data_IF_214854423996
#
_entry.id   IF_214854423996
#
_cell.length_a   1.000
_cell.length_b   1.000
_cell.length_c   1.000
_cell.angle_alpha   90.00
_cell.angle_beta   90.00
_cell.angle_gamma   90.00
#
_symmetry.space_group_name_H-M   'P 1'
#
loop_
_entity.id
_entity.type
_entity.pdbx_description
1 polymer ?
#
# COMPACT_ATOMS: atom_id res chain seq x y z
N UNK A 1 30.73 14.39 1.39
CA UNK A 1 29.42 15.03 0.31
C UNK A 1 28.39 14.45 1.14
N UNK A 2 27.56 15.06 1.05
CA UNK A 2 25.90 14.56 1.70
C UNK A 2 25.23 14.06 0.67
N UNK A 3 24.92 13.17 0.88
CA UNK A 3 23.93 11.85 -0.27
C UNK A 3 22.83 12.86 -0.68
N UNK A 4 22.47 12.73 -1.44
CA UNK A 4 21.17 13.49 -2.23
C UNK A 4 20.08 12.60 -1.47
N UNK A 5 19.33 13.26 -1.06
CA UNK A 5 17.81 12.98 -0.66
C UNK A 5 17.25 11.97 -1.61
N UNK A 6 16.81 11.42 -0.79
CA UNK A 6 16.32 10.13 -1.84
C UNK A 6 14.72 10.98 -2.65
N UNK A 7 14.31 10.97 -3.70
CA UNK A 7 12.93 11.80 -4.30
C UNK A 7 11.87 11.35 -4.01
N UNK A 8 10.68 12.20 -3.13
CA UNK A 8 9.66 11.99 -3.15
C UNK A 8 8.95 10.81 -3.45
N UNK A 9 9.15 10.85 -4.67
CA UNK A 9 8.42 9.71 -5.87
C UNK A 9 9.11 8.02 -5.20
N UNK A 10 10.36 8.23 -5.36
CA UNK A 10 10.92 6.75 -4.71
C UNK A 10 10.35 6.58 -3.60
N UNK A 11 10.09 7.50 -2.61
CA UNK A 11 9.58 7.39 -1.22
C UNK A 11 8.45 6.99 -1.23
N UNK A 12 7.85 7.36 -2.03
CA UNK A 12 5.71 6.97 -1.96
C UNK A 12 6.45 5.23 -3.14
N UNK A 13 6.88 5.27 -4.09
CA UNK A 13 6.82 4.08 -4.32
C UNK A 13 7.53 2.92 -3.23
N UNK A 14 8.31 3.46 -2.58
CA UNK A 14 9.12 2.40 -1.81
C UNK A 14 7.60 2.16 -0.50
N UNK A 15 6.81 3.02 0.05
CA UNK A 15 5.93 2.44 0.66
C UNK A 15 5.00 1.84 0.23
N UNK A 16 4.71 2.58 -0.95
CA UNK A 16 2.96 1.44 -1.62
C UNK A 16 3.56 0.23 -1.82
N UNK A 17 5.01 -0.63 -2.03
CA UNK A 17 5.42 -1.50 -2.66
C UNK A 17 5.55 -2.38 -1.40
N UNK A 18 6.00 -2.01 -0.66
CA UNK A 18 6.05 -2.50 0.94
C UNK A 18 4.76 -2.97 1.47
N UNK A 19 3.66 -2.29 1.32
CA UNK A 19 2.52 -2.28 1.68
C UNK A 19 1.53 -3.38 0.75
N UNK A 20 1.89 -3.39 -0.29
CA UNK A 20 0.94 -4.22 -1.50
C UNK A 20 1.87 -5.49 -1.61
N UNK A 21 3.21 -5.83 -1.68
CA UNK A 21 3.65 -6.96 -1.39
C UNK A 21 4.21 -8.05 -0.01
N UNK A 22 4.21 -7.54 0.79
CA UNK A 22 4.88 -8.23 2.13
C UNK A 22 6.62 -8.24 2.25
N UNK A 23 7.53 -8.05 0.76
CA UNK A 23 8.88 -8.47 1.15
C UNK A 23 9.37 -8.34 2.14
N UNK A 24 10.22 -8.52 1.91
CA UNK A 24 11.54 -7.94 3.19
C UNK A 24 12.33 -7.05 2.56
N UNK A 25 12.51 -6.15 3.36
CA UNK A 25 13.32 -4.94 2.90
C UNK A 25 14.72 -4.81 1.83
N UNK A 26 15.81 -6.38 2.34
CA UNK A 26 16.49 -6.92 0.96
C UNK A 26 16.09 -6.37 -0.04
N UNK A 27 14.77 -7.42 -0.69
CA UNK A 27 14.35 -6.88 -2.13
C UNK A 27 13.68 -5.99 -2.60
N UNK A 28 13.09 -4.89 -1.40
CA UNK A 28 12.76 -3.57 -1.90
C UNK A 28 14.11 -2.73 -1.84
N UNK A 29 14.77 -3.03 -1.30
CA UNK A 29 16.55 -2.31 -1.47
C UNK A 29 16.80 -2.72 -2.68
N UNK A 30 17.33 -4.03 -3.12
CA UNK A 30 17.55 -4.04 -4.63
C UNK A 30 16.35 -3.42 -5.51
N UNK A 31 15.06 -3.57 -5.51
CA UNK A 31 14.67 -3.27 -6.17
C UNK A 31 14.78 -1.78 -6.50
N UNK A 32 14.63 -0.94 -6.03
CA UNK A 32 14.57 0.69 -5.87
C UNK A 32 16.02 0.90 -5.62
N UNK A 33 17.07 0.59 -6.01
CA UNK A 33 18.22 0.53 -5.96
C UNK A 33 18.78 1.53 -4.65
N UNK A 34 18.23 1.28 -3.58
CA UNK A 34 18.11 1.78 -2.40
C UNK A 34 18.61 1.18 -0.97
N UNK A 35 19.86 1.50 -0.36
CA UNK A 35 20.02 1.11 1.20
C UNK A 35 19.13 0.68 1.92
N UNK A 36 19.54 -0.57 2.36
CA UNK A 36 18.21 -1.16 3.49
C UNK A 36 18.31 0.03 4.55
N UNK A 37 18.89 0.54 5.29
CA UNK A 37 18.76 1.81 5.80
C UNK A 37 17.47 3.20 5.56
N UNK A 38 17.71 3.40 4.52
CA UNK A 38 16.94 3.98 3.79
C UNK A 38 15.65 3.16 3.46
N UNK A 39 15.30 2.38 3.09
CA UNK A 39 14.22 1.68 2.64
C UNK A 39 13.41 1.52 4.04
N UNK A 40 13.90 1.25 5.25
CA UNK A 40 13.83 1.30 6.56
C UNK A 40 13.03 2.21 7.01
N UNK A 41 13.96 3.63 7.05
CA UNK A 41 13.34 5.10 7.36
C UNK A 41 11.82 5.45 6.47
N UNK A 42 11.66 5.00 5.93
CA UNK A 42 10.04 5.05 4.54
C UNK A 42 9.38 4.01 4.95
N UNK A 43 9.33 3.29 6.17
CA UNK A 43 8.07 2.09 6.83
C UNK A 43 7.27 2.88 7.18
N UNK A 44 6.10 3.06 6.33
CA UNK A 44 4.89 3.21 7.79
C UNK A 44 5.00 3.10 9.31
N UNK A 45 5.33 4.49 10.33
CA UNK A 45 5.17 3.42 11.58
C UNK A 45 4.34 3.29 12.08
N UNK A 46 3.61 1.98 12.52
CA UNK A 46 2.57 1.71 12.65
C UNK A 46 2.73 2.10 13.92
N UNK A 47 1.65 2.63 14.49
CA UNK A 47 1.27 3.57 16.19
C UNK A 47 1.72 2.17 17.03
N UNK A 48 2.41 2.59 18.03
CA UNK A 48 2.89 2.12 19.40
C UNK A 48 1.25 1.22 20.01
N UNK A 49 1.89 0.42 20.99
CA UNK A 49 0.55 0.10 21.71
C UNK A 49 -0.15 0.99 22.55
N UNK A 50 0.12 1.91 22.99
CA UNK A 50 -0.08 2.77 23.68
C UNK A 50 -1.25 3.81 22.46
N UNK A 51 -0.82 4.11 21.64
CA UNK A 51 -1.13 5.02 20.73
C UNK A 51 -2.63 4.09 20.17
N UNK A 52 -2.17 2.81 19.69
CA UNK A 52 -3.35 1.76 19.31
C UNK A 52 -4.36 2.32 20.18
N UNK A 53 -4.41 2.03 21.60
CA UNK A 53 -5.43 1.29 22.70
C UNK A 53 -6.31 3.11 22.66
N UNK A 54 -5.56 4.01 22.66
CA UNK A 54 -5.88 5.43 23.03
C UNK A 54 -7.00 5.23 21.34
N UNK A 55 -6.74 5.12 20.33
CA UNK A 55 -7.58 5.54 19.10
C UNK A 55 -8.82 4.32 18.96
N UNK A 56 -8.49 2.92 19.61
CA UNK A 56 -9.39 1.87 19.63
C UNK A 56 -11.07 2.99 20.94
N UNK A 57 -10.12 3.13 22.00
CA UNK A 57 -11.33 3.44 23.04
C UNK A 57 -12.24 4.85 22.46
N UNK A 58 -11.45 6.32 21.97
CA UNK A 58 -11.67 6.92 21.54
C UNK A 58 -12.42 7.08 20.28
N UNK A 59 -12.37 5.74 19.27
CA UNK A 59 -13.54 5.49 18.06
C UNK A 59 -14.70 4.65 19.15
N UNK A 60 -14.34 4.21 19.53
CA UNK A 60 -15.31 3.31 20.72
C UNK A 60 -16.30 3.81 21.26
N UNK A 61 -15.84 4.94 22.07
CA UNK A 61 -16.43 5.81 22.49
C UNK A 61 -17.33 6.71 21.66
N UNK A 62 -17.29 6.84 20.32
CA UNK A 62 -18.17 7.72 19.62
C UNK A 62 -19.02 6.64 18.58
N UNK A 63 -18.30 5.30 18.34
CA UNK A 63 -19.03 4.79 17.00
C UNK A 63 -19.93 3.59 18.03
N UNK A 64 -19.37 3.11 19.05
CA UNK A 64 -20.16 1.93 19.73
C UNK A 64 -19.56 1.33 18.85
N UNK A 65 -18.33 0.87 17.82
CA UNK A 65 -17.72 0.18 17.62
C UNK A 65 -16.39 -0.44 18.01
N UNK A 66 -16.55 -1.39 18.82
CA UNK A 66 -14.78 -2.17 19.68
C UNK A 66 -13.85 -2.61 18.54
N UNK A 67 -12.83 -1.99 18.87
CA UNK A 67 -11.48 -2.90 18.91
C UNK A 67 -11.29 -2.35 17.07
N UNK A 68 -11.44 -1.03 16.69
CA UNK A 68 -11.31 -0.35 15.36
C UNK A 68 -10.27 0.59 15.34
N UNK A 69 -9.09 0.32 14.61
CA UNK A 69 -7.86 1.59 15.23
C UNK A 69 -7.72 2.15 13.86
N UNK A 70 -8.71 2.54 12.90
CA UNK A 70 -8.40 2.75 11.49
C UNK A 70 -9.68 2.56 10.61
N UNK A 71 -9.05 2.84 9.16
CA UNK A 71 -10.05 3.04 8.19
C UNK A 71 -9.19 2.35 6.72
N UNK A 72 -9.51 1.81 6.22
CA UNK A 72 -8.41 1.88 4.75
C UNK A 72 -9.63 1.31 3.54
N UNK A 73 -9.24 3.21 2.89
CA UNK A 73 -9.98 2.91 1.81
C UNK A 73 -8.98 2.65 0.44
N UNK A 74 -9.70 1.37 0.44
CA UNK A 74 -9.43 0.34 -1.35
C UNK A 74 -9.87 1.25 -2.74
N UNK A 75 -8.80 1.63 -3.16
CA UNK A 75 -8.96 1.90 -4.41
C UNK A 75 -8.66 1.24 -5.71
N UNK A 76 -9.43 1.16 -6.54
CA UNK A 76 -9.25 0.11 -8.09
C UNK A 76 -8.77 1.07 -8.79
N UNK A 77 -7.52 1.04 -9.56
CA UNK A 77 -6.79 1.69 -10.53
C UNK A 77 -6.87 0.75 -11.67
N UNK A 78 -7.44 1.34 -12.82
CA UNK A 78 -7.41 0.64 -13.92
C UNK A 78 -5.92 0.19 -14.79
N UNK A 79 -5.44 -0.66 -14.82
CA UNK A 79 -4.43 -0.88 -15.37
C UNK A 79 -4.33 -1.66 -17.14
N UNK A 80 -3.31 -1.41 -17.45
CA UNK A 80 -3.15 -2.40 -19.32
C UNK A 80 -2.87 -4.04 -18.22
N UNK A 81 -3.31 -5.04 -19.08
CA UNK A 81 -3.07 -6.46 -18.59
C UNK A 81 -1.83 -6.48 -18.38
N UNK A 82 -1.26 -7.14 -17.33
CA UNK A 82 -0.30 -7.35 -16.90
C UNK A 82 0.18 -9.03 -17.62
N UNK A 83 1.54 -9.00 -17.80
CA UNK A 83 2.36 -9.90 -18.57
C UNK A 83 2.17 -11.76 -17.43
N UNK A 84 1.79 -11.50 -16.29
CA UNK A 84 1.77 -12.28 -15.34
C UNK A 84 0.81 -12.84 -14.53
N UNK A 85 0.17 -13.75 -14.90
CA UNK A 85 -1.19 -13.55 -13.53
C UNK A 85 -2.33 -12.39 -14.16
N UNK A 86 -2.63 -12.15 -15.60
CA UNK A 86 -3.81 -11.31 -16.03
C UNK A 86 -5.25 -11.92 -15.84
N UNK A 87 -5.25 -13.23 -15.35
CA UNK A 87 -7.10 -13.24 -14.81
C UNK A 87 -6.92 -12.94 -13.60
N UNK A 88 -5.77 -12.63 -12.63
CA UNK A 88 -6.26 -12.47 -10.95
C UNK A 88 -6.38 -10.76 -11.19
N UNK A 89 -6.20 -9.85 -12.26
CA UNK A 89 -6.39 -8.50 -12.68
C UNK A 89 -7.88 -8.48 -13.09
N UNK A 90 -8.61 -9.48 -14.13
CA UNK A 90 -9.17 -8.94 -14.69
C UNK A 90 -10.77 -8.69 -14.12
N UNK A 91 -11.30 -7.36 -14.73
CA UNK A 91 -12.70 -7.01 -13.91
C UNK A 91 -13.81 -7.83 -14.80
N UNK A 92 -14.73 -8.40 -14.56
CA UNK A 92 -15.89 -8.96 -15.17
C UNK A 92 -16.28 -7.81 -15.32
N UNK A 93 -17.49 -7.26 -14.60
CA UNK A 93 -18.00 -6.30 -14.58
C UNK A 93 -17.85 -5.13 -15.17
N UNK A 94 -16.77 -4.25 -14.67
CA UNK A 94 -15.90 -3.34 -16.01
C UNK A 94 -16.00 -3.51 -17.61
N UNK A 95 -15.65 -4.80 -17.97
CA UNK A 95 -15.62 -5.68 -19.15
C UNK A 95 -16.96 -5.84 -19.73
N UNK A 96 -17.79 -6.22 -18.79
CA UNK A 96 -19.34 -6.34 -19.64
C UNK A 96 -19.93 -5.11 -19.59
N UNK A 97 -19.91 -3.98 -19.19
CA UNK A 97 -20.38 -2.83 -18.78
C UNK A 97 -19.77 -1.81 -20.11
N UNK A 98 -18.21 -1.86 -20.34
CA UNK A 98 -17.51 -1.28 -21.45
C UNK A 98 -17.26 -2.03 -23.24
N UNK A 99 -18.02 -3.01 -22.85
CA UNK A 99 -17.71 -4.05 -23.99
C UNK A 99 -15.86 -4.33 -24.31
N UNK A 100 -15.52 -4.14 -23.52
CA UNK A 100 -13.90 -3.78 -23.83
C UNK A 100 -13.20 -4.42 -22.46
N UNK A 101 -12.23 -5.48 -22.60
CA UNK A 101 -11.50 -6.17 -21.79
C UNK A 101 -10.71 -5.16 -20.91
N UNK A 102 -11.23 -5.33 -19.60
CA UNK A 102 -10.40 -4.42 -18.86
C UNK A 102 -9.94 -5.19 -17.21
N UNK A 103 -8.89 -4.25 -17.07
CA UNK A 103 -8.30 -4.49 -15.67
C UNK A 103 -7.59 -3.68 -14.37
N UNK A 104 -8.04 -4.35 -13.34
CA UNK A 104 -7.59 -3.09 -12.72
C UNK A 104 -6.98 -3.98 -10.63
N UNK A 105 -6.26 -2.85 -10.47
CA UNK A 105 -5.72 -3.14 -9.04
C UNK A 105 -5.90 -2.55 -8.66
N UNK A 106 -6.44 -3.81 -6.78
CA UNK A 106 -7.09 -3.11 -5.99
C UNK A 106 -5.75 -2.46 -5.38
N UNK A 107 -5.55 -1.36 -4.45
CA UNK A 107 -4.73 -0.54 -3.92
C UNK A 107 -5.38 -0.34 -2.62
N UNK A 108 -4.93 -0.69 -1.57
CA UNK A 108 -4.91 -0.28 -0.27
C UNK A 108 -4.20 0.93 0.81
#
# INVERSE_FOLDING_TARGET
MLRDTVPVRQHVAVCIWRLATGEPLRLVSKKFGLGISACHKLVFRWPDDETVNRIKNEFESISGISNVIGSMYTTHIPIIAPKISVAACFNRRHTERNQKTSYLITVQ
#
